data_IF_236693247461
#
_entry.id   IF_236693247461
#
_cell.length_a   1.000
_cell.length_b   1.000
_cell.length_c   1.000
_cell.angle_alpha   90.00
_cell.angle_beta   90.00
_cell.angle_gamma   90.00
#
_symmetry.space_group_name_H-M   'P 1'
#
loop_
_entity.id
_entity.type
_entity.pdbx_description
1 polymer ?
#
# COMPACT_ATOMS: atom_id res chain seq x y z
N UNK A 1 3.83 8.77 -7.92
CA UNK A 1 5.07 9.25 -7.56
C UNK A 1 5.35 8.71 -5.73
N UNK A 2 6.47 8.92 -5.53
CA UNK A 2 6.76 8.35 -3.80
C UNK A 2 7.08 9.26 -2.62
N UNK A 3 6.89 9.10 -2.04
CA UNK A 3 6.98 9.66 -0.66
C UNK A 3 8.38 9.13 0.60
N UNK A 4 9.17 8.20 -0.71
CA UNK A 4 10.70 8.08 0.25
C UNK A 4 11.27 8.97 0.57
N UNK A 5 11.70 9.39 1.53
CA UNK A 5 12.83 10.16 1.87
C UNK A 5 14.06 9.78 1.21
N UNK A 6 15.29 10.02 0.17
CA UNK A 6 16.36 10.27 -0.05
C UNK A 6 17.52 9.73 0.89
N UNK A 7 17.58 10.01 2.11
CA UNK A 7 18.43 9.88 2.96
C UNK A 7 18.00 8.81 3.94
N UNK A 8 17.09 7.58 3.87
CA UNK A 8 16.81 6.55 5.00
C UNK A 8 16.90 5.48 4.28
N UNK A 9 17.94 4.65 4.09
CA UNK A 9 18.51 3.35 3.06
C UNK A 9 17.99 2.33 3.93
N UNK A 10 17.26 1.71 2.56
CA UNK A 10 16.24 1.06 3.16
C UNK A 10 16.77 -0.35 3.61
N UNK A 11 16.15 -0.83 4.76
CA UNK A 11 16.96 -1.45 5.80
C UNK A 11 16.13 -2.80 5.62
N UNK A 12 17.55 -3.92 5.76
CA UNK A 12 17.17 -5.24 5.67
C UNK A 12 17.53 -5.83 6.89
N UNK A 13 17.83 -5.25 8.01
CA UNK A 13 18.06 -5.84 9.27
C UNK A 13 16.98 -5.53 10.38
N UNK A 14 16.80 -6.59 11.27
CA UNK A 14 16.02 -6.61 12.35
C UNK A 14 16.83 -5.75 13.53
N UNK A 15 16.85 -4.97 14.36
CA UNK A 15 17.01 -4.13 15.21
C UNK A 15 18.37 -2.89 15.12
N UNK A 16 18.09 -2.26 13.55
CA UNK A 16 18.47 -1.01 13.58
C UNK A 16 17.77 0.43 13.66
N UNK A 17 18.67 0.84 14.04
CA UNK A 17 17.44 2.19 14.67
C UNK A 17 17.55 3.43 13.39
N UNK A 18 16.17 3.09 13.10
CA UNK A 18 15.56 3.61 11.93
C UNK A 18 14.53 4.79 11.83
N UNK A 19 14.43 5.99 11.66
CA UNK A 19 12.97 6.60 11.10
C UNK A 19 11.66 5.70 10.95
N UNK A 20 11.07 5.85 11.41
CA UNK A 20 9.45 5.34 10.71
C UNK A 20 9.12 6.05 9.00
N UNK A 21 8.80 4.98 8.45
CA UNK A 21 9.08 5.41 7.03
C UNK A 21 7.33 5.50 6.44
N UNK A 22 6.87 6.45 5.81
CA UNK A 22 5.41 5.99 4.54
C UNK A 22 5.59 5.99 3.85
N UNK A 23 5.50 4.82 2.93
CA UNK A 23 5.50 4.39 1.61
C UNK A 23 4.25 4.79 1.24
N UNK A 24 3.81 5.42 0.04
CA UNK A 24 2.51 6.18 -0.41
C UNK A 24 2.52 6.02 -2.04
N UNK A 25 2.07 5.81 -2.69
CA UNK A 25 1.81 6.15 -3.98
C UNK A 25 0.44 7.28 -4.24
N UNK A 26 1.40 8.34 -5.11
CA UNK A 26 0.50 9.25 -5.04
C UNK A 26 0.51 10.28 -6.69
N UNK A 27 -0.71 10.89 -7.04
CA UNK A 27 -0.25 11.49 -8.26
C UNK A 27 -0.34 13.17 -7.97
N UNK A 28 0.54 14.01 -8.66
CA UNK A 28 0.57 15.04 -8.57
C UNK A 28 2.13 15.57 -8.78
N UNK A 29 2.44 16.88 -8.22
CA UNK A 29 4.32 17.39 -7.85
C UNK A 29 4.67 16.63 -6.63
N UNK A 30 5.94 16.24 -7.30
CA UNK A 30 6.74 16.18 -5.92
C UNK A 30 6.56 16.81 -4.49
N UNK A 31 6.44 16.44 -3.17
CA UNK A 31 6.14 16.69 -2.25
C UNK A 31 7.97 17.07 -1.89
N UNK A 32 7.70 18.74 -1.50
CA UNK A 32 9.14 18.90 -0.92
C UNK A 32 9.78 18.17 0.18
N UNK A 33 11.04 18.27 0.51
CA UNK A 33 11.87 17.09 1.41
C UNK A 33 11.16 17.96 2.78
N UNK A 34 10.36 18.91 3.07
CA UNK A 34 10.05 19.43 3.85
C UNK A 34 8.54 19.43 4.46
N UNK A 35 7.85 18.37 2.97
CA UNK A 35 6.35 18.20 3.21
C UNK A 35 6.48 16.73 3.25
N UNK A 36 6.26 16.52 4.88
CA UNK A 36 5.60 14.74 4.98
C UNK A 36 4.79 14.06 4.32
N UNK A 37 4.69 12.65 4.15
CA UNK A 37 3.34 12.08 3.53
C UNK A 37 2.33 12.33 4.80
N UNK A 38 2.74 12.60 6.04
CA UNK A 38 1.55 12.51 7.25
C UNK A 38 1.56 14.18 6.79
N UNK A 39 -0.28 14.67 6.46
CA UNK A 39 -0.69 15.96 6.77
C UNK A 39 -1.43 15.99 7.37
N UNK A 40 -2.05 17.82 7.92
CA UNK A 40 -3.31 17.57 8.85
C UNK A 40 -4.51 17.46 7.72
N UNK A 41 -4.90 16.43 8.97
CA UNK A 41 -6.17 16.07 8.55
C UNK A 41 -6.59 15.26 9.44
N UNK A 42 -7.68 13.83 9.47
CA UNK A 42 -8.89 13.20 9.56
C UNK A 42 -8.20 12.11 9.60
N UNK A 43 -7.83 10.73 9.81
CA UNK A 43 -6.96 9.21 9.28
C UNK A 43 -7.69 8.28 9.52
N UNK A 44 -8.36 7.35 8.99
CA UNK A 44 -8.45 6.17 9.54
C UNK A 44 -7.77 5.22 9.36
N UNK A 45 -6.88 4.57 10.60
CA UNK A 45 -6.06 3.60 10.61
C UNK A 45 -6.32 1.98 11.04
N UNK A 46 -5.97 1.63 9.86
CA UNK A 46 -5.85 -0.44 10.14
C UNK A 46 -4.36 -0.49 10.09
N UNK A 47 -4.45 -2.12 10.91
CA UNK A 47 -3.35 -2.67 10.67
C UNK A 47 -3.56 -4.05 10.36
N UNK A 48 -3.05 -5.00 10.46
CA UNK A 48 -3.02 -6.13 9.91
C UNK A 48 -3.14 -6.86 11.19
N UNK A 49 -4.07 -7.67 11.86
CA UNK A 49 -3.62 -8.30 13.02
C UNK A 49 -2.71 -9.81 13.21
N UNK A 50 -2.04 -10.26 12.38
CA UNK A 50 -1.30 -10.96 11.85
C UNK A 50 0.08 -9.85 11.55
N UNK A 51 1.21 -9.40 12.75
CA UNK A 51 2.18 -8.07 12.57
C UNK A 51 2.98 -8.77 11.08
N UNK A 52 3.48 -10.17 10.95
CA UNK A 52 4.56 -10.57 10.21
C UNK A 52 3.83 -10.38 8.59
N UNK A 53 2.78 -10.36 8.00
CA UNK A 53 1.52 -9.93 7.36
C UNK A 53 2.19 -8.46 6.84
N UNK A 54 2.03 -7.06 7.67
CA UNK A 54 2.54 -5.89 7.78
C UNK A 54 3.81 -5.91 7.78
N UNK A 55 4.78 -6.74 8.26
CA UNK A 55 6.42 -6.23 7.76
C UNK A 55 6.59 -6.95 6.49
N UNK A 56 6.14 -7.87 6.33
CA UNK A 56 6.35 -8.13 4.69
C UNK A 56 5.85 -7.28 3.59
N UNK A 57 4.42 -6.85 3.79
CA UNK A 57 3.96 -6.04 3.29
C UNK A 57 4.77 -4.57 2.88
N UNK A 58 5.59 -4.41 3.58
CA UNK A 58 5.42 -2.87 4.32
C UNK A 58 7.20 -3.20 3.20
N UNK A 59 8.03 -4.12 3.41
CA UNK A 59 9.09 -4.72 2.76
C UNK A 59 9.10 -4.32 0.81
N UNK A 60 8.10 -5.59 0.79
CA UNK A 60 7.42 -5.21 -0.95
C UNK A 60 7.41 -3.60 -1.13
N UNK A 61 6.18 -2.94 -0.50
CA UNK A 61 6.01 -1.93 -1.10
C UNK A 61 7.46 -1.11 -1.09
N UNK A 62 8.61 -1.08 -0.18
CA UNK A 62 10.01 -0.40 0.22
C UNK A 62 10.52 -1.02 -1.10
N UNK A 63 10.88 -2.06 -1.66
CA UNK A 63 10.90 -2.76 -2.80
C UNK A 63 10.59 -2.01 -3.96
N UNK A 64 9.36 -1.97 -3.70
CA UNK A 64 8.90 -1.88 -5.31
C UNK A 64 8.50 -0.11 -5.44
N UNK A 65 8.92 0.71 -4.36
CA UNK A 65 9.16 2.47 -4.32
C UNK A 65 11.04 2.95 -4.37
N UNK A 66 11.52 1.34 -4.31
CA UNK A 66 13.20 2.16 -3.99
C UNK A 66 13.29 2.53 -5.36
N UNK A 67 13.16 2.37 -6.79
CA UNK A 67 13.53 2.61 -8.22
C UNK A 67 12.76 3.61 -8.52
N UNK A 68 10.92 3.58 -8.17
CA UNK A 68 10.54 4.90 -8.35
C UNK A 68 10.16 4.15 -9.88
N UNK A 69 10.07 2.82 -10.32
CA UNK A 69 9.99 2.10 -11.78
C UNK A 69 8.13 2.62 -11.98
N UNK A 70 7.56 2.34 -10.89
CA UNK A 70 5.79 1.82 -11.35
C UNK A 70 5.29 3.25 -10.89
N UNK A 71 4.30 3.61 -12.49
CA UNK A 71 4.14 5.15 -12.34
C UNK A 71 2.74 5.32 -11.84
N UNK A 72 2.27 6.27 -11.58
CA UNK A 72 0.99 6.72 -10.83
C UNK A 72 -0.03 6.66 -11.87
N UNK A 73 -1.29 5.99 -12.20
CA UNK A 73 -1.97 5.93 -13.27
C UNK A 73 -3.29 6.28 -12.90
N UNK A 74 -3.31 7.71 -13.25
CA UNK A 74 -4.64 8.61 -13.02
C UNK A 74 -6.09 7.99 -13.75
N UNK A 75 -5.68 6.92 -14.45
CA UNK A 75 -6.88 6.67 -15.57
C UNK A 75 -7.49 5.38 -14.59
N UNK A 76 -6.68 4.49 -13.98
CA UNK A 76 -6.82 3.23 -13.13
C UNK A 76 -7.42 4.01 -12.42
N UNK A 77 -6.84 4.90 -12.05
CA UNK A 77 -7.64 5.62 -10.30
C UNK A 77 -8.79 6.10 -10.56
N UNK A 78 -9.46 6.45 -11.67
CA UNK A 78 -10.66 7.18 -11.36
C UNK A 78 -11.56 5.70 -12.33
N UNK A 79 -10.85 4.91 -13.32
CA UNK A 79 -11.83 3.55 -13.28
C UNK A 79 -12.27 2.88 -12.15
N UNK A 80 -11.28 2.47 -11.48
CA UNK A 80 -11.78 1.87 -10.05
C UNK A 80 -12.65 2.16 -8.97
N UNK A 81 -12.96 3.28 -9.66
CA UNK A 81 -14.67 4.25 -8.85
C UNK A 81 -15.69 3.07 -9.27
N UNK A 82 -15.79 2.68 -10.36
CA UNK A 82 -16.73 2.10 -11.79
C UNK A 82 -16.57 0.60 -11.66
N UNK A 83 -15.05 0.34 -11.33
CA UNK A 83 -15.11 -1.47 -11.80
C UNK A 83 -15.53 -2.06 -10.81
N UNK A 84 -16.28 -3.04 -10.70
CA UNK A 84 -16.21 -4.34 -9.60
C UNK A 84 -15.11 -4.56 -8.97
N UNK A 85 -14.68 -4.96 -7.83
CA UNK A 85 -13.39 -5.08 -7.17
C UNK A 85 -13.60 -6.58 -7.05
N UNK A 86 -14.15 -7.52 -7.28
CA UNK A 86 -14.31 -9.02 -6.82
C UNK A 86 -13.30 -9.82 -7.73
N UNK A 87 -12.51 -10.55 -6.67
CA UNK A 87 -11.56 -11.36 -7.37
C UNK A 87 -11.74 -12.68 -8.30
N UNK A 88 -11.63 -12.16 -9.36
CA UNK A 88 -12.23 -12.77 -10.48
C UNK A 88 -10.58 -13.96 -10.70
N UNK A 89 -10.74 -13.71 -12.03
CA UNK A 89 -9.78 -14.70 -12.85
C UNK A 89 -8.36 -13.71 -12.88
N UNK A 90 -9.09 -12.51 -13.73
CA UNK A 90 -7.66 -11.58 -13.97
C UNK A 90 -7.17 -10.91 -12.50
N UNK A 91 -8.52 -10.88 -11.76
CA UNK A 91 -7.75 -10.77 -9.95
C UNK A 91 -6.73 -11.57 -9.71
N UNK A 92 -7.14 -12.53 -9.40
CA UNK A 92 -6.02 -14.44 -9.29
C UNK A 92 -4.89 -13.77 -9.97
N UNK A 93 -4.64 -13.78 -11.53
CA UNK A 93 -3.26 -13.48 -12.28
C UNK A 93 -2.91 -12.34 -12.47
N UNK A 94 -3.07 -11.05 -11.67
CA UNK A 94 -2.33 -10.25 -11.30
C UNK A 94 -1.76 -10.06 -10.31
N UNK A 95 -2.16 -10.61 -8.94
CA UNK A 95 -1.76 -11.26 -7.87
C UNK A 95 -0.84 -12.33 -7.50
N UNK A 96 -1.27 -13.09 -8.94
CA UNK A 96 0.20 -14.10 -8.77
C UNK A 96 1.53 -13.70 -9.45
N UNK A 97 1.37 -12.24 -10.24
CA UNK A 97 2.61 -11.76 -10.90
C UNK A 97 3.14 -10.80 -9.70
N UNK A 98 2.13 -10.39 -8.89
CA UNK A 98 2.45 -9.26 -7.22
C UNK A 98 3.41 -10.57 -6.65
N UNK A 99 3.07 -11.57 -6.43
CA UNK A 99 3.52 -12.52 -5.48
C UNK A 99 5.03 -12.76 -6.06
N UNK A 100 5.25 -13.11 -7.55
CA UNK A 100 6.30 -13.46 -8.37
C UNK A 100 7.49 -12.11 -8.58
N UNK A 101 6.93 -10.66 -8.60
CA UNK A 101 7.92 -9.80 -8.24
C UNK A 101 7.46 -9.13 -6.86
N UNK A 102 7.59 -10.12 -6.04
CA UNK A 102 7.28 -9.45 -4.58
C UNK A 102 9.14 -9.54 -4.33
N UNK A 103 9.27 -8.26 -3.61
CA UNK A 103 10.70 -7.54 -3.29
C UNK A 103 11.47 -7.24 -4.45
N UNK A 104 11.04 -7.66 -5.64
CA UNK A 104 11.73 -6.62 -7.06
C UNK A 104 11.82 -5.16 -6.74
N UNK A 105 12.79 -4.33 -7.15
CA UNK A 105 13.22 -3.06 -6.82
C UNK A 105 12.30 -2.62 -8.51
N UNK A 106 12.38 -3.21 -9.47
CA UNK A 106 11.35 -2.83 -10.42
C UNK A 106 10.45 -3.75 -11.30
N UNK A 107 9.38 -4.29 -10.23
CA UNK A 107 7.93 -5.08 -11.09
C UNK A 107 7.61 -4.50 -11.99
N UNK A 108 7.17 -5.18 -12.81
CA UNK A 108 6.14 -5.05 -14.38
C UNK A 108 5.04 -4.51 -14.16
N UNK A 109 5.34 -3.70 -12.92
CA UNK A 109 3.30 -2.72 -12.71
C UNK A 109 3.00 -1.98 -13.91
N UNK A 110 2.42 -2.24 -14.87
CA UNK A 110 2.38 -1.00 -15.84
C UNK A 110 1.46 0.41 -15.35
N UNK A 111 1.43 0.33 -13.98
CA UNK A 111 0.95 1.77 -13.40
C UNK A 111 -0.33 1.22 -12.14
N UNK A 112 0.12 2.10 -11.20
CA UNK A 112 -0.86 2.08 -10.18
C UNK A 112 -1.28 3.07 -9.74
N UNK A 113 -2.30 3.08 -8.17
CA UNK A 113 -2.67 3.89 -7.46
C UNK A 113 -2.92 3.43 -6.24
N UNK A 114 -3.20 4.68 -5.49
CA UNK A 114 -2.90 4.77 -4.16
C UNK A 114 -3.35 2.99 -3.65
N UNK A 115 -4.72 2.83 -3.82
CA UNK A 115 -5.12 1.81 -2.92
C UNK A 115 -4.99 0.06 -3.44
N UNK A 116 -4.84 0.61 -5.23
CA UNK A 116 -3.98 -0.60 -5.84
C UNK A 116 -2.66 -0.90 -5.08
N UNK A 117 -1.89 0.14 -5.19
CA UNK A 117 -0.61 -0.49 -4.71
C UNK A 117 0.05 -0.82 -3.10
N UNK A 118 -1.24 -0.62 -2.61
CA UNK A 118 -0.96 -1.24 -1.14
C UNK A 118 -1.77 -2.35 -1.36
N UNK A 119 -2.99 -2.62 -1.60
CA UNK A 119 -3.74 -4.13 -1.78
C UNK A 119 -2.59 -5.05 -2.56
N UNK A 120 -2.00 -4.86 -3.57
CA UNK A 120 -1.16 -5.75 -4.13
C UNK A 120 0.00 -5.75 -3.53
N UNK A 121 0.72 -4.98 -2.53
CA UNK A 121 1.97 -5.42 -1.93
C UNK A 121 1.74 -6.31 -0.19
N UNK A 122 0.02 -5.97 -0.26
CA UNK A 122 0.03 -6.86 0.93
C UNK A 122 -1.10 -8.18 0.50
N UNK A 123 -1.18 -8.59 -1.18
CA UNK A 123 -1.61 -9.74 -2.10
C UNK A 123 0.07 -10.56 -2.27
N UNK A 124 0.94 -9.76 -1.93
CA UNK A 124 1.97 -10.35 -2.62
C UNK A 124 3.02 -10.83 -1.18
N UNK A 125 2.67 -10.14 0.17
CA UNK A 125 3.40 -10.44 0.93
C UNK A 125 2.50 -11.76 1.55
N UNK A 126 1.21 -11.89 1.32
CA UNK A 126 -0.02 -12.96 1.98
C UNK A 126 0.73 -14.06 1.13
N UNK A 127 0.99 -13.95 -0.27
CA UNK A 127 1.41 -15.41 -1.00
C UNK A 127 2.42 -15.81 -0.89
N UNK A 128 3.80 -15.05 -0.46
CA UNK A 128 5.05 -15.05 0.22
C UNK A 128 5.03 -15.98 1.27
N UNK A 129 4.13 -16.02 2.42
CA UNK A 129 3.37 -16.32 3.49
C UNK A 129 2.79 -17.20 3.41
N UNK A 130 1.90 -18.04 2.23
CA UNK A 130 1.06 -18.85 2.45
C UNK A 130 -0.60 -18.65 3.02
N UNK A 131 -0.53 -17.53 3.71
CA UNK A 131 -1.29 -16.80 3.56
C UNK A 131 -2.49 -16.72 3.10
N UNK A 132 -3.84 -17.55 2.74
CA UNK A 132 -4.98 -17.43 2.11
C UNK A 132 -5.53 -16.22 2.36
N UNK A 133 -6.41 -15.57 0.84
CA UNK A 133 -6.18 -14.42 0.69
C UNK A 133 -8.10 -14.51 1.27
N UNK A 134 -8.48 -13.67 1.73
CA UNK A 134 -9.96 -13.94 2.24
C UNK A 134 -10.38 -12.39 2.64
N UNK A 135 -11.40 -11.28 2.58
CA UNK A 135 -11.99 -10.45 2.56
C UNK A 135 -10.99 -9.20 1.82
N UNK A 136 -10.56 -8.70 2.66
CA UNK A 136 -9.82 -7.19 1.96
C UNK A 136 -8.15 -7.56 1.22
N UNK A 137 -8.11 -8.89 1.68
CA UNK A 137 -7.32 -9.23 0.48
C UNK A 137 -7.42 -10.19 -0.67
N UNK A 138 -8.77 -10.72 -0.71
CA UNK A 138 -9.52 -11.11 -1.57
C UNK A 138 -10.48 -9.82 -2.75
N UNK A 139 -9.76 -9.24 -3.29
CA UNK A 139 -10.56 -8.17 -3.91
C UNK A 139 -9.77 -7.80 -5.46
N UNK A 140 -9.87 -7.34 -6.51
CA UNK A 140 -9.09 -7.08 -7.44
C UNK A 140 -8.37 -5.98 -7.04
N UNK A 141 -7.28 -5.63 -7.05
CA UNK A 141 -6.38 -4.74 -6.45
C UNK A 141 -6.73 -3.55 -7.74
N UNK A 142 -6.58 -3.93 -9.19
CA UNK A 142 -6.77 -2.71 -10.04
C UNK A 142 -8.11 -1.75 -9.95
N UNK A 143 -9.11 -2.74 -9.44
CA UNK A 143 -10.01 -2.23 -9.55
C UNK A 143 -10.95 -2.22 -8.35
N UNK A 144 -10.03 -2.01 -6.99
CA UNK A 144 -10.64 -1.26 -5.72
C UNK A 144 -10.06 0.36 -5.25
N UNK A 145 -10.72 0.99 -5.12
CA UNK A 145 -10.25 2.56 -4.84
C UNK A 145 -10.62 2.84 -3.85
N UNK A 146 -10.11 3.92 -2.58
CA UNK A 146 -9.82 4.18 -1.38
C UNK A 146 -11.19 3.76 -0.72
N UNK A 147 -12.29 4.16 -1.42
CA UNK A 147 -13.65 4.06 -0.77
C UNK A 147 -14.38 2.30 -0.76
N UNK A 148 -13.84 1.86 -1.56
CA UNK A 148 -13.83 0.37 -1.51
C UNK A 148 -13.47 -0.66 -0.91
N UNK A 149 -11.93 0.28 -0.92
CA UNK A 149 -11.21 -0.78 0.20
C UNK A 149 -11.56 -0.36 1.68
N UNK A 150 -12.31 1.09 1.92
CA UNK A 150 -12.70 1.15 3.43
C UNK A 150 -13.67 0.25 3.32
N UNK A 151 -14.47 -0.26 2.87
CA UNK A 151 -15.72 -0.97 2.59
C UNK A 151 -15.01 -2.19 3.02
N UNK A 152 -14.32 -2.95 2.24
CA UNK A 152 -13.87 -4.11 2.81
C UNK A 152 -12.91 -4.44 4.18
N UNK A 153 -11.77 -3.62 4.30
CA UNK A 153 -11.61 -3.05 5.57
C UNK A 153 -12.52 -3.28 6.52
N UNK A 154 -13.84 -2.82 6.98
CA UNK A 154 -14.60 -2.81 7.98
C UNK A 154 -15.14 -3.85 7.96
N UNK A 155 -15.04 -4.79 6.82
CA UNK A 155 -16.07 -5.95 7.02
C UNK A 155 -14.77 -7.08 7.26
N UNK A 156 -13.77 -6.74 7.38
CA UNK A 156 -12.52 -7.61 6.92
C UNK A 156 -12.64 -8.06 8.61
N UNK A 157 -12.47 -9.98 9.04
CA UNK A 157 -12.79 -10.28 10.90
C UNK A 157 -11.32 -10.57 10.59
N UNK A 158 -10.76 -11.17 9.22
CA UNK A 158 -9.61 -11.93 9.54
C UNK A 158 -8.54 -11.46 9.47
N UNK A 159 -8.05 -10.22 8.73
CA UNK A 159 -6.44 -9.81 8.46
C UNK A 159 -6.04 -8.84 8.67
N UNK A 160 -7.13 -7.69 8.82
CA UNK A 160 -6.97 -6.47 9.63
C UNK A 160 -8.50 -5.99 10.31
N UNK A 161 -7.82 -5.00 11.36
CA UNK A 161 -8.09 -4.27 12.68
C UNK A 161 -8.28 -2.86 12.49
N UNK A 162 -9.64 -2.08 12.34
CA UNK A 162 -9.26 -0.83 12.98
C UNK A 162 -9.32 -0.35 14.11
N UNK A 163 -7.86 0.42 13.92
CA UNK A 163 -7.55 0.88 15.71
C UNK A 163 -7.75 2.12 16.05
N UNK A 164 -8.51 2.95 14.85
CA UNK A 164 -9.03 4.60 15.28
C UNK A 164 -8.92 5.47 14.49
N UNK A 165 -9.44 6.12 14.96
CA UNK A 165 -8.89 7.92 13.91
C UNK A 165 -7.79 8.11 14.39
N UNK A 166 -6.82 8.77 13.44
CA UNK A 166 -5.86 9.27 14.20
C UNK A 166 -6.38 11.12 13.59
N UNK A 167 -6.30 11.99 14.55
CA UNK A 167 -6.50 13.33 13.73
C UNK A 167 -5.54 14.12 14.29
N UNK A 168 -4.52 14.69 12.55
CA UNK A 168 -3.71 15.15 12.85
C UNK A 168 -3.82 17.26 12.80
N UNK A 169 -3.62 17.32 13.71
CA UNK A 169 -3.30 19.15 13.94
C UNK A 169 -2.68 19.58 13.13
N UNK A 170 -2.73 20.99 12.06
CA UNK A 170 -1.34 21.70 11.85
C UNK A 170 -0.32 21.82 12.63
N UNK A 171 -0.36 22.06 13.95
CA UNK A 171 1.16 22.04 14.29
C UNK A 171 1.37 20.84 14.67
N UNK A 172 1.25 19.51 14.60
CA UNK A 172 1.55 18.50 14.55
C UNK A 172 2.41 17.82 13.38
N UNK A 173 1.87 18.89 12.31
CA UNK A 173 3.16 18.79 10.95
C UNK A 173 3.87 19.95 11.08
N UNK A 174 4.44 20.90 11.13
CA UNK A 174 5.19 21.50 10.84
C UNK A 174 6.95 21.26 12.07
N UNK A 175 7.48 20.09 11.10
CA UNK A 175 9.03 19.91 11.25
C UNK A 175 9.70 20.06 10.30
#
# INVERSE_FOLDING_TARGET
MWSKRSNNPGRTSINSSGESEIVEMRGGMQLSSNSGPIRQGLYKVYSPKNKDLGDWAAQVGQAWSADQSVPYSKTKSVLSVLRNSNFGESASKASQSYSKEAFENRPQISGAFCSHFIIAAYQAAASRMGIPYSEALKVDAEATSVRTLEHFLKADKHNFEFKGMLNISAEEVLY
#
